data_IF_389249376444
#
_entry.id   IF_389249376444
#
_cell.length_a   1.000
_cell.length_b   1.000
_cell.length_c   1.000
_cell.angle_alpha   90.00
_cell.angle_beta   90.00
_cell.angle_gamma   90.00
#
_symmetry.space_group_name_H-M   'P 1'
#
loop_
_entity.id
_entity.type
_entity.pdbx_description
1 polymer ?
#
# COMPACT_ATOMS: atom_id res chain seq x y z
N UNK A 1 0.65 29.25 18.16
CA UNK A 1 1.63 28.44 16.90
C UNK A 1 2.35 29.74 16.06
N UNK A 2 3.01 30.14 16.21
CA UNK A 2 3.50 30.89 14.86
C UNK A 2 3.44 30.72 13.79
N UNK A 3 3.51 31.71 12.79
CA UNK A 3 3.11 30.83 11.08
C UNK A 3 4.55 30.18 11.16
N UNK A 4 5.73 31.07 11.44
CA UNK A 4 7.13 30.40 11.28
C UNK A 4 7.08 28.58 11.83
N UNK A 5 6.62 28.14 12.90
CA UNK A 5 5.81 26.79 13.00
C UNK A 5 5.15 25.88 12.26
N UNK A 6 3.99 26.47 11.42
CA UNK A 6 3.38 26.22 10.64
C UNK A 6 4.02 25.95 9.28
N UNK A 7 4.77 26.75 8.83
CA UNK A 7 5.21 26.21 7.34
C UNK A 7 6.61 25.48 7.73
N UNK A 8 7.39 25.09 8.90
CA UNK A 8 7.96 24.03 9.46
C UNK A 8 7.64 22.86 9.21
N UNK A 9 6.20 22.70 9.54
CA UNK A 9 4.98 21.24 9.73
C UNK A 9 4.68 20.95 8.53
N UNK A 10 4.52 22.27 8.02
CA UNK A 10 3.99 21.62 6.15
C UNK A 10 5.59 21.09 4.86
N UNK A 11 6.50 21.38 5.37
CA UNK A 11 7.82 20.52 4.58
C UNK A 11 8.19 19.69 5.25
N UNK A 12 7.85 19.72 6.54
CA UNK A 12 7.94 18.14 6.93
C UNK A 12 7.00 17.22 6.88
N UNK A 13 5.51 17.51 6.20
CA UNK A 13 4.88 16.96 5.34
C UNK A 13 4.88 16.85 4.08
N UNK A 14 5.46 17.83 3.63
CA UNK A 14 6.30 17.50 1.88
C UNK A 14 7.28 16.19 1.74
N UNK A 15 7.88 16.28 2.86
CA UNK A 15 9.30 15.69 3.25
C UNK A 15 8.61 14.61 2.87
N UNK A 16 7.71 14.17 3.91
CA UNK A 16 7.03 12.47 4.09
C UNK A 16 6.36 12.34 2.73
N UNK A 17 5.78 13.10 2.09
CA UNK A 17 4.98 12.85 1.01
C UNK A 17 5.85 12.06 0.33
N UNK A 18 7.09 12.89 0.12
CA UNK A 18 8.38 12.55 -1.11
C UNK A 18 8.58 11.34 -0.47
N UNK A 19 9.14 10.97 0.41
CA UNK A 19 9.18 9.76 0.84
C UNK A 19 8.62 8.47 0.81
N UNK A 20 6.85 8.57 1.32
CA UNK A 20 5.94 8.03 0.85
C UNK A 20 5.94 7.62 -0.41
N UNK A 21 6.22 8.11 -1.46
CA UNK A 21 5.79 8.32 -2.93
C UNK A 21 7.17 7.30 -3.38
N UNK A 22 8.41 7.29 -2.87
CA UNK A 22 9.14 6.33 -3.02
C UNK A 22 8.86 4.97 -2.19
N UNK A 23 8.65 5.06 -0.74
CA UNK A 23 7.96 3.66 -0.07
C UNK A 23 6.54 2.68 -0.58
N UNK A 24 5.63 3.64 -1.32
CA UNK A 24 4.49 3.33 -2.23
C UNK A 24 4.78 2.68 -4.06
N UNK A 25 6.22 3.59 -4.67
CA UNK A 25 6.78 2.63 -5.22
C UNK A 25 6.93 1.25 -5.73
N UNK A 26 7.71 1.00 -4.64
CA UNK A 26 8.67 -0.10 -4.12
C UNK A 26 7.78 -1.25 -3.03
N UNK A 27 6.81 -0.55 -2.38
CA UNK A 27 5.82 -1.64 -2.25
C UNK A 27 4.39 -2.08 -3.31
N UNK A 28 4.22 -0.65 -4.23
CA UNK A 28 4.10 -2.05 -5.35
C UNK A 28 4.46 -2.49 -6.42
N UNK A 29 5.51 -2.17 -6.29
CA UNK A 29 6.88 -3.26 -7.03
C UNK A 29 6.83 -4.58 -6.38
N UNK A 30 6.30 -4.88 -5.18
CA UNK A 30 6.39 -5.96 -3.88
C UNK A 30 5.38 -6.51 -3.96
N UNK A 31 4.16 -5.99 -4.19
CA UNK A 31 2.92 -6.62 -4.59
C UNK A 31 2.47 -6.47 -5.85
N UNK A 32 3.14 -6.50 -6.84
CA UNK A 32 3.07 -7.18 -7.87
C UNK A 32 3.85 -8.53 -7.90
N UNK A 33 4.80 -8.14 -7.70
CA UNK A 33 5.73 -9.36 -7.74
C UNK A 33 5.45 -10.24 -7.35
N UNK A 34 4.71 -10.71 -5.75
CA UNK A 34 4.07 -11.40 -4.96
C UNK A 34 2.78 -12.37 -5.42
N UNK A 35 2.02 -11.23 -6.41
CA UNK A 35 0.86 -12.16 -6.73
C UNK A 35 1.29 -12.61 -7.98
N UNK A 36 2.76 -12.55 -8.91
CA UNK A 36 3.16 -13.19 -9.88
C UNK A 36 3.55 -14.30 -9.94
N UNK A 37 4.42 -14.22 -8.60
CA UNK A 37 5.08 -15.57 -8.40
C UNK A 37 3.85 -16.77 -7.50
N UNK A 38 3.34 -15.76 -6.87
CA UNK A 38 1.78 -16.52 -6.36
C UNK A 38 1.08 -17.35 -7.51
N UNK A 39 0.42 -16.58 -8.58
CA UNK A 39 -0.52 -17.21 -9.97
C UNK A 39 0.63 -18.34 -10.51
N UNK A 40 2.12 -18.34 -10.54
CA UNK A 40 2.63 -18.74 -11.05
C UNK A 40 2.96 -20.15 -10.53
N UNK A 41 2.99 -20.20 -9.12
CA UNK A 41 3.16 -21.47 -8.67
C UNK A 41 1.98 -21.98 -8.21
N UNK A 42 0.69 -21.34 -8.25
CA UNK A 42 -0.98 -21.68 -8.35
C UNK A 42 -1.03 -22.82 -9.32
N UNK A 43 -1.01 -22.04 -10.74
CA UNK A 43 -1.36 -22.90 -11.67
C UNK A 43 -0.17 -23.81 -12.46
N UNK A 44 0.81 -24.08 -11.71
CA UNK A 44 2.22 -25.42 -11.67
C UNK A 44 1.32 -26.42 -10.82
N UNK A 45 0.79 -26.00 -10.02
CA UNK A 45 0.17 -27.22 -8.47
C UNK A 45 -1.20 -28.02 -8.87
N UNK A 46 -1.74 -26.96 -10.14
CA UNK A 46 -3.22 -27.34 -10.40
C UNK A 46 -2.69 -28.07 -11.87
N UNK A 47 -1.93 -27.44 -12.60
CA UNK A 47 -1.49 -28.82 -13.50
C UNK A 47 -0.71 -29.98 -13.02
N UNK A 48 -0.21 -29.72 -11.81
CA UNK A 48 0.41 -31.56 -11.59
C UNK A 48 -0.99 -31.97 -11.39
N UNK A 49 -1.83 -31.50 -10.40
CA UNK A 49 -2.65 -31.87 -9.70
C UNK A 49 -3.50 -33.11 -10.97
N UNK A 50 -3.79 -31.49 -11.99
CA UNK A 50 -4.46 -32.78 -13.64
C UNK A 50 -3.64 -33.61 -13.94
N UNK A 51 -2.90 -33.93 -14.02
CA UNK A 51 -1.63 -34.32 -14.51
C UNK A 51 -1.78 -35.74 -13.44
N UNK A 52 -1.94 -35.89 -12.13
CA UNK A 52 -2.68 -36.89 -10.84
C UNK A 52 -3.40 -37.46 -11.11
N UNK A 53 -4.81 -36.75 -12.35
CA UNK A 53 -5.94 -37.40 -12.15
C UNK A 53 -6.96 -37.17 -11.30
N UNK A 54 -6.54 -36.09 -10.29
CA UNK A 54 -7.31 -35.79 -9.25
C UNK A 54 -8.41 -35.15 -9.76
N UNK A 55 -9.56 -35.91 -8.89
CA UNK A 55 -10.97 -35.52 -9.31
C UNK A 55 -11.16 -33.35 -8.90
N UNK A 56 -11.57 -32.51 -10.38
CA UNK A 56 -11.91 -31.44 -10.72
C UNK A 56 -12.06 -30.26 -9.45
N UNK A 57 -13.60 -31.16 -9.11
CA UNK A 57 -13.70 -30.58 -7.47
C UNK A 57 -12.98 -30.51 -6.14
N UNK A 58 -12.19 -31.56 -6.25
CA UNK A 58 -10.58 -31.87 -5.45
C UNK A 58 -9.66 -30.64 -6.03
N UNK A 59 -9.07 -30.14 -6.96
CA UNK A 59 -8.15 -29.43 -7.13
C UNK A 59 -7.98 -28.26 -6.81
N UNK A 60 -8.82 -27.95 -6.26
CA UNK A 60 -9.11 -26.05 -5.74
C UNK A 60 -8.85 -26.42 -4.34
N UNK A 61 -9.49 -27.45 -3.82
CA UNK A 61 -9.14 -27.28 -2.21
C UNK A 61 -7.91 -27.64 -1.82
N UNK A 62 -7.38 -28.74 -2.82
CA UNK A 62 -5.72 -29.22 -2.99
C UNK A 62 -4.89 -28.22 -2.81
N UNK A 63 -4.95 -27.45 -3.89
CA UNK A 63 -3.72 -26.19 -4.89
C UNK A 63 -3.91 -25.54 -3.58
N UNK A 64 -5.18 -25.03 -2.76
CA UNK A 64 -4.95 -23.84 -1.70
C UNK A 64 -4.64 -24.44 -0.11
N UNK A 65 -4.74 -25.45 -0.19
CA UNK A 65 -4.32 -26.04 0.83
C UNK A 65 -2.90 -26.59 1.28
N UNK A 66 -2.12 -26.51 -0.13
CA UNK A 66 -0.81 -26.89 -0.03
C UNK A 66 -0.26 -25.52 0.77
N UNK A 67 0.78 -26.13 1.27
CA UNK A 67 1.58 -25.03 2.62
C UNK A 67 2.27 -24.06 1.52
N UNK A 68 3.09 -24.36 0.66
CA UNK A 68 3.91 -23.74 -0.52
C UNK A 68 2.60 -22.49 -0.56
N UNK A 69 1.81 -23.04 -1.32
CA UNK A 69 0.77 -21.80 -2.12
C UNK A 69 -0.03 -21.21 -0.70
N UNK A 70 -0.10 -22.08 0.20
CA UNK A 70 -1.12 -21.11 1.04
C UNK A 70 0.39 -20.03 1.70
N UNK A 71 1.28 -20.39 2.14
CA UNK A 71 2.43 -18.89 2.31
C UNK A 71 2.29 -18.15 1.24
N UNK A 72 2.73 -18.85 -0.18
CA UNK A 72 2.73 -17.78 -1.19
C UNK A 72 1.51 -16.92 -1.04
N UNK A 73 0.47 -17.17 -1.04
CA UNK A 73 -0.84 -16.35 -0.67
C UNK A 73 -0.76 -15.30 0.43
N UNK A 74 -0.47 -15.92 2.00
CA UNK A 74 -0.10 -14.84 2.54
C UNK A 74 0.88 -13.48 2.50
N UNK A 75 1.59 -14.14 1.74
CA UNK A 75 2.91 -13.10 1.71
C UNK A 75 2.33 -11.98 0.34
N UNK A 76 1.72 -12.55 -0.38
CA UNK A 76 0.63 -11.23 -1.42
C UNK A 76 0.34 -10.61 -0.39
N UNK A 77 -0.92 -11.32 0.60
CA UNK A 77 -2.19 -10.62 1.04
C UNK A 77 -1.46 -9.33 2.24
N UNK A 78 -0.40 -9.44 2.22
CA UNK A 78 0.51 -8.99 3.67
C UNK A 78 1.36 -7.88 2.54
N UNK A 79 1.81 -8.20 1.26
CA UNK A 79 2.06 -6.94 0.31
C UNK A 79 1.19 -6.06 -0.34
N UNK A 80 -0.04 -6.78 -0.56
CA UNK A 80 -1.29 -5.77 -0.86
C UNK A 80 -1.58 -5.10 0.04
N UNK A 81 -2.18 -5.42 1.66
CA UNK A 81 -2.46 -4.60 2.57
C UNK A 81 -1.53 -3.56 3.04
N UNK A 82 0.17 -3.72 2.81
CA UNK A 82 1.51 -2.68 3.09
C UNK A 82 1.11 -1.70 1.69
N UNK A 83 0.85 -2.07 0.89
CA UNK A 83 0.50 -0.92 -0.31
C UNK A 83 -0.44 0.06 -0.13
N UNK A 84 -2.03 -0.85 0.52
CA UNK A 84 -2.95 -0.06 1.03
C UNK A 84 -2.73 0.90 2.19
N UNK A 85 -1.92 0.30 2.78
CA UNK A 85 -1.80 1.36 4.23
C UNK A 85 -1.03 2.39 3.96
N UNK A 86 0.32 2.05 2.80
CA UNK A 86 0.89 3.28 2.45
C UNK A 86 0.20 4.59 1.97
N UNK A 87 -0.39 3.46 0.87
CA UNK A 87 -1.45 4.73 0.27
C UNK A 87 -2.47 5.47 0.76
N UNK A 88 -2.92 5.12 1.99
CA UNK A 88 -3.71 6.00 2.88
C UNK A 88 -3.20 6.41 3.92
N UNK A 89 -1.84 6.03 4.39
CA UNK A 89 -1.06 6.93 5.28
C UNK A 89 -0.51 8.23 3.86
N UNK A 90 -0.71 8.49 3.25
CA UNK A 90 -0.56 9.12 2.13
C UNK A 90 -1.72 10.62 1.91
N UNK A 91 -2.27 9.73 1.70
CA UNK A 91 -4.16 10.66 1.48
C UNK A 91 -3.91 11.27 2.77
N UNK A 92 -3.96 10.97 4.49
CA UNK A 92 -3.83 11.78 5.03
C UNK A 92 -2.69 12.80 5.62
N UNK A 93 -1.57 12.27 4.42
CA UNK A 93 -0.97 13.22 4.83
C UNK A 93 -1.17 14.86 3.85
N UNK A 94 -1.76 14.25 3.02
CA UNK A 94 -2.62 15.26 2.20
C UNK A 94 -3.28 16.56 2.77
N UNK A 95 -4.46 15.83 3.47
CA UNK A 95 -5.34 16.18 4.17
C UNK A 95 -4.97 17.40 5.53
N UNK A 96 -3.62 16.46 5.75
CA UNK A 96 -2.78 17.49 6.95
C UNK A 96 -2.39 18.82 6.66
N UNK A 97 -2.18 18.61 4.90
CA UNK A 97 -1.68 19.73 4.19
C UNK A 97 -2.44 20.82 3.91
N UNK A 98 -3.70 20.11 3.85
CA UNK A 98 -5.02 21.07 3.83
C UNK A 98 -5.09 22.06 4.97
N UNK A 99 -5.47 20.82 5.77
CA UNK A 99 -5.92 22.32 6.79
C UNK A 99 -4.71 22.87 7.19
N UNK A 100 -3.25 22.44 7.19
CA UNK A 100 -2.52 23.71 7.48
C UNK A 100 -2.09 24.89 6.84
N UNK A 101 -2.76 24.93 5.31
CA UNK A 101 -3.13 26.00 4.54
C UNK A 101 -3.90 26.63 4.76
N UNK A 102 -5.10 25.90 5.62
CA UNK A 102 -6.48 26.52 5.95
C UNK A 102 -5.75 27.39 7.04
N UNK A 103 -5.11 26.89 8.10
CA UNK A 103 -4.93 27.70 9.43
C UNK A 103 -3.67 29.07 8.60
N UNK A 104 -2.67 28.33 7.84
CA UNK A 104 -2.33 29.98 7.16
C UNK A 104 -3.19 31.10 7.05
N UNK A 105 -4.27 30.75 6.11
CA UNK A 105 -5.10 31.62 5.74
C UNK A 105 -5.54 32.22 6.74
N UNK A 106 -6.08 31.85 7.81
CA UNK A 106 -7.13 32.52 8.90
C UNK A 106 -5.96 33.34 9.96
N UNK A 107 -4.98 33.04 9.90
CA UNK A 107 -3.66 33.36 10.13
C UNK A 107 -3.34 35.14 9.61
N UNK A 108 -3.50 35.05 8.06
CA UNK A 108 -3.48 36.12 7.16
C UNK A 108 -4.14 37.15 7.30
N UNK A 109 -5.57 36.55 7.53
CA UNK A 109 -6.71 37.85 7.67
C UNK A 109 -6.70 38.08 8.48
N UNK A 110 -6.20 37.14 10.26
CA UNK A 110 -6.52 37.73 11.51
C UNK A 110 -5.41 39.19 11.36
N UNK A 111 -4.62 39.06 10.71
CA UNK A 111 -3.18 39.98 10.96
C UNK A 111 -3.46 41.04 10.08
N UNK A 112 -4.26 41.32 9.54
CA UNK A 112 -5.16 42.49 8.81
C UNK A 112 -3.42 42.48 7.20
N UNK A 113 -3.10 41.73 7.25
CA UNK A 113 -1.67 41.75 6.18
C UNK A 113 -2.70 41.35 4.65
N UNK A 114 -3.15 42.92 4.13
CA UNK A 114 -3.85 42.43 2.87
C UNK A 114 -2.80 42.58 2.14
#
# INVERSE_FOLDING_TARGET
MNPNELMDKLDMCIAALTKGNIQLKTLGLKKAESERVYRIALAKKIFSLKMDKVQVSLIRDLSRGDQEISRLRLERDIANNDYYVCKSSMENIKVEIEILRSKLVWLRNELGIS
#
